data_IF_734921761388
#
_entry.id   IF_734921761388
#
_cell.length_a   1.000
_cell.length_b   1.000
_cell.length_c   1.000
_cell.angle_alpha   90.00
_cell.angle_beta   90.00
_cell.angle_gamma   90.00
#
_symmetry.space_group_name_H-M   'P 1'
#
loop_
_entity.id
_entity.type
_entity.pdbx_description
1 polymer ?
#
# COMPACT_ATOMS: atom_id res chain seq x y z
N UNK A 1 -8.25 -4.92 23.57
CA UNK A 1 -9.14 -3.94 22.88
C UNK A 1 -7.33 -2.86 23.04
N UNK A 2 -7.19 -2.55 22.16
CA UNK A 2 -6.04 -1.00 21.98
C UNK A 2 -6.94 0.17 21.58
N UNK A 3 -5.71 1.13 21.65
CA UNK A 3 -6.20 2.49 21.24
C UNK A 3 -6.05 2.98 19.79
N UNK A 4 -6.57 3.89 19.55
CA UNK A 4 -6.05 4.47 17.92
C UNK A 4 -6.40 6.32 18.29
N UNK A 5 -5.68 6.43 17.35
CA UNK A 5 -5.54 7.69 17.49
C UNK A 5 -5.68 8.55 15.68
N UNK A 6 -7.10 9.01 15.14
CA UNK A 6 -7.19 9.63 14.11
C UNK A 6 -6.10 11.06 14.15
N UNK A 7 -5.49 11.53 12.98
CA UNK A 7 -4.23 12.39 12.28
C UNK A 7 -4.93 12.81 10.72
N UNK A 8 -5.30 13.99 10.90
CA UNK A 8 -5.62 14.67 9.48
C UNK A 8 -4.37 14.86 8.95
N UNK A 9 -3.73 14.37 7.96
CA UNK A 9 -2.80 14.58 7.28
C UNK A 9 -2.30 14.18 5.79
N UNK A 10 -1.83 15.40 5.13
CA UNK A 10 -1.70 14.92 2.93
C UNK A 10 -0.47 14.02 3.50
N UNK A 11 -0.52 13.01 2.55
CA UNK A 11 0.39 11.95 2.60
C UNK A 11 1.83 12.73 1.16
N UNK A 12 1.39 13.23 0.77
CA UNK A 12 2.69 14.18 0.04
C UNK A 12 3.10 15.29 0.56
N UNK A 13 2.41 15.83 2.22
CA UNK A 13 3.33 17.03 2.29
C UNK A 13 4.55 15.91 3.16
N UNK A 14 5.62 16.67 3.29
CA UNK A 14 6.91 16.00 3.98
C UNK A 14 6.62 16.39 5.68
N UNK A 15 6.41 17.91 5.82
CA UNK A 15 6.38 18.25 7.15
C UNK A 15 4.89 17.22 7.90
N UNK A 16 4.31 17.08 7.34
CA UNK A 16 2.93 16.73 7.93
C UNK A 16 3.01 14.78 8.39
N UNK A 17 4.13 14.77 7.26
CA UNK A 17 4.29 13.45 7.18
C UNK A 17 5.48 13.08 8.72
N UNK A 18 6.32 14.09 8.67
CA UNK A 18 7.14 14.32 9.84
C UNK A 18 6.61 14.46 10.96
N UNK A 19 5.46 15.27 11.24
CA UNK A 19 4.65 15.08 12.37
C UNK A 19 4.09 14.12 12.61
N UNK A 20 3.75 13.27 11.95
CA UNK A 20 2.66 11.54 11.88
C UNK A 20 3.94 10.64 12.72
N UNK A 21 4.91 10.50 12.38
CA UNK A 21 6.14 9.70 12.60
C UNK A 21 6.52 10.28 14.13
N UNK A 22 6.86 11.66 14.15
CA UNK A 22 6.96 12.24 15.81
C UNK A 22 6.32 11.17 16.93
N UNK A 23 4.82 11.73 16.17
CA UNK A 23 3.94 11.26 17.38
C UNK A 23 3.59 9.89 17.82
N UNK A 24 4.24 8.84 16.21
CA UNK A 24 4.37 7.29 16.70
C UNK A 24 4.77 7.11 17.53
N UNK A 25 6.08 8.17 17.75
CA UNK A 25 7.28 7.96 18.70
C UNK A 25 7.93 6.55 18.58
N UNK A 26 8.93 6.48 19.99
CA UNK A 26 10.04 5.88 19.49
C UNK A 26 9.21 3.71 19.84
N UNK A 27 8.23 3.37 19.86
CA UNK A 27 7.57 2.27 20.01
C UNK A 27 7.01 1.75 18.45
N UNK A 28 7.66 2.47 17.64
CA UNK A 28 6.76 1.76 16.38
C UNK A 28 7.92 0.53 15.94
N UNK A 29 6.89 -0.48 15.91
CA UNK A 29 6.83 -2.02 15.16
C UNK A 29 6.57 -2.12 13.69
N UNK A 30 5.45 -1.67 13.31
CA UNK A 30 4.89 -1.90 12.34
C UNK A 30 3.99 -0.01 11.78
N UNK A 31 4.97 -0.02 10.52
CA UNK A 31 4.32 0.99 9.37
C UNK A 31 3.56 0.62 7.70
N UNK A 32 2.59 1.41 7.62
CA UNK A 32 1.68 0.48 6.64
C UNK A 32 0.87 1.99 5.65
N UNK A 33 1.57 1.71 4.32
CA UNK A 33 1.67 2.57 3.32
C UNK A 33 0.68 2.74 2.79
N UNK A 34 -0.95 2.87 2.84
CA UNK A 34 -2.11 2.31 2.24
C UNK A 34 -2.60 3.09 1.42
N UNK A 35 -2.52 4.48 1.24
CA UNK A 35 -2.81 5.35 -0.21
C UNK A 35 -2.70 5.39 -0.80
N UNK A 36 -3.56 5.92 -2.24
CA UNK A 36 -3.44 5.53 -3.18
C UNK A 36 -5.17 5.94 -4.04
N UNK A 37 -5.14 6.09 -5.21
CA UNK A 37 -6.20 6.13 -6.00
C UNK A 37 -6.59 5.26 -7.23
N UNK A 38 -7.46 4.34 -7.96
CA UNK A 38 -7.96 3.75 -9.02
C UNK A 38 -8.81 4.85 -10.28
N UNK A 39 -8.98 5.80 -10.26
CA UNK A 39 -10.18 6.77 -11.49
C UNK A 39 -9.43 6.26 -12.74
N UNK A 40 -10.26 5.52 -13.51
CA UNK A 40 -10.20 5.74 -14.44
C UNK A 40 -9.95 6.73 -15.45
N UNK A 41 -9.43 6.36 -16.93
CA UNK A 41 -9.18 7.26 -17.57
C UNK A 41 -8.56 7.08 -18.83
N UNK A 42 -8.70 7.05 -19.80
CA UNK A 42 -7.99 7.16 -21.53
C UNK A 42 -6.95 8.07 -21.29
N UNK A 43 -5.57 7.80 -21.78
CA UNK A 43 -4.62 8.68 -22.11
C UNK A 43 -4.92 9.61 -22.39
N UNK A 44 -4.92 9.74 -23.55
CA UNK A 44 -5.13 11.10 -24.56
C UNK A 44 -6.30 12.11 -24.20
N UNK A 45 -7.02 11.44 -22.73
CA UNK A 45 -7.81 12.57 -22.65
C UNK A 45 -7.43 12.76 -20.87
N UNK A 46 -6.44 12.06 -20.64
CA UNK A 46 -6.14 12.76 -19.46
C UNK A 46 -5.07 13.55 -18.80
N UNK A 47 -5.73 14.40 -17.94
CA UNK A 47 -5.15 15.66 -17.64
C UNK A 47 -3.66 15.50 -16.96
N UNK A 48 -2.82 16.32 -17.37
CA UNK A 48 -1.01 16.45 -17.00
C UNK A 48 -1.03 16.01 -15.72
N UNK A 49 -2.00 17.13 -15.14
CA UNK A 49 -1.94 16.88 -13.60
C UNK A 49 -2.47 16.31 -12.54
N UNK A 50 -3.95 15.45 -13.12
CA UNK A 50 -4.00 13.93 -12.52
C UNK A 50 -3.02 13.13 -12.54
N UNK A 51 -2.55 12.74 -13.46
CA UNK A 51 -1.53 12.30 -14.10
C UNK A 51 -0.19 12.13 -12.62
N UNK A 52 0.33 13.47 -12.49
CA UNK A 52 1.42 13.62 -11.51
C UNK A 52 1.02 13.49 -10.58
N UNK A 53 -0.85 13.86 -9.85
CA UNK A 53 -1.02 13.97 -8.61
C UNK A 53 -1.35 12.23 -8.15
N UNK A 54 -1.46 11.46 -9.17
CA UNK A 54 -1.72 10.21 -9.15
C UNK A 54 -0.18 9.14 -8.94
N UNK A 55 0.92 9.86 -9.32
CA UNK A 55 2.16 9.80 -8.97
C UNK A 55 2.59 10.11 -7.45
N UNK A 56 2.02 11.33 -7.77
CA UNK A 56 2.55 11.96 -5.97
C UNK A 56 1.69 11.08 -4.85
N UNK A 57 0.61 10.80 -5.10
CA UNK A 57 -0.17 10.05 -3.85
C UNK A 57 0.42 8.85 -3.56
N UNK A 58 0.31 8.01 -4.97
CA UNK A 58 0.97 6.77 -4.59
C UNK A 58 2.21 6.37 -4.36
N UNK A 59 3.23 7.33 -5.14
CA UNK A 59 4.48 6.88 -5.16
C UNK A 59 5.37 8.05 -3.94
N UNK A 60 5.04 9.20 -4.56
CA UNK A 60 5.80 10.24 -3.92
C UNK A 60 5.48 10.04 -2.63
N UNK A 61 4.13 10.21 -1.98
CA UNK A 61 3.49 9.91 -0.28
C UNK A 61 4.30 8.36 -0.06
N UNK A 62 4.35 7.68 -0.45
CA UNK A 62 5.24 6.06 0.09
C UNK A 62 6.36 6.53 0.00
N UNK A 63 7.49 7.44 -0.44
CA UNK A 63 8.82 7.54 -0.24
C UNK A 63 8.83 8.30 0.71
N UNK A 64 8.36 9.43 1.12
CA UNK A 64 8.16 10.27 2.19
C UNK A 64 7.55 9.42 3.75
N UNK A 65 6.79 8.59 3.75
CA UNK A 65 6.11 7.86 4.84
C UNK A 65 7.02 6.73 4.25
N UNK A 66 7.76 5.72 3.73
CA UNK A 66 8.67 4.96 4.31
C UNK A 66 9.77 5.05 4.22
N UNK A 67 10.42 6.45 4.42
CA UNK A 67 11.69 6.88 4.37
C UNK A 67 12.10 7.30 5.62
N UNK A 68 10.52 7.93 6.33
CA UNK A 68 10.37 8.39 7.97
C UNK A 68 10.13 6.97 9.10
N UNK A 69 9.67 6.20 8.23
CA UNK A 69 9.45 4.61 9.11
C UNK A 69 11.31 4.34 9.07
N UNK A 70 11.70 3.79 8.01
CA UNK A 70 12.78 3.35 8.16
C UNK A 70 13.66 4.34 9.10
N UNK A 71 13.97 5.60 8.80
CA UNK A 71 14.50 6.35 10.09
C UNK A 71 14.53 6.13 11.46
N UNK A 72 13.16 6.59 11.26
CA UNK A 72 12.62 5.66 13.00
C UNK A 72 13.04 4.42 13.53
N UNK A 73 12.29 3.29 12.46
CA UNK A 73 13.31 1.72 13.05
C UNK A 73 14.65 1.48 13.21
N UNK A 74 15.47 2.60 12.52
CA UNK A 74 17.12 2.69 12.63
C UNK A 74 17.23 2.92 13.54
N UNK A 75 16.97 4.80 14.06
CA UNK A 75 17.40 5.37 15.37
C UNK A 75 16.87 4.59 16.31
N UNK A 76 15.91 3.64 16.48
CA UNK A 76 15.56 3.15 17.87
C UNK A 76 16.53 1.38 17.65
N UNK A 77 17.14 0.66 16.75
CA UNK A 77 17.56 -0.07 16.77
C UNK A 77 16.80 -1.70 17.24
N UNK A 78 15.56 -1.57 16.94
CA UNK A 78 14.77 -2.37 17.11
C UNK A 78 14.08 -2.92 15.58
N UNK A 79 14.96 -2.52 15.13
CA UNK A 79 13.92 -3.10 13.48
C UNK A 79 12.79 -2.27 13.31
N UNK A 80 11.75 -3.05 12.58
CA UNK A 80 10.49 -2.90 12.15
C UNK A 80 9.99 -3.83 11.03
N UNK A 81 8.82 -3.61 10.86
CA UNK A 81 8.39 -3.55 9.33
C UNK A 81 7.72 -2.25 8.48
N UNK A 82 7.62 -2.33 7.71
CA UNK A 82 7.23 -1.29 6.76
C UNK A 82 5.80 -1.55 5.25
N UNK A 83 5.22 -2.14 5.44
CA UNK A 83 4.36 -2.27 4.59
C UNK A 83 3.65 -1.82 3.71
N UNK A 84 3.50 -1.84 2.35
CA UNK A 84 3.27 -1.00 1.21
C UNK A 84 1.79 -1.87 0.38
N UNK A 85 0.76 -0.81 0.09
CA UNK A 85 -0.63 -2.07 -0.03
C UNK A 85 -0.16 -1.57 -2.20
N UNK A 86 -0.29 -2.42 -2.61
CA UNK A 86 0.09 -2.52 -3.95
C UNK A 86 -1.23 -2.96 -4.74
N UNK A 87 -1.34 -3.57 -5.95
CA UNK A 87 -2.25 -3.93 -6.48
C UNK A 87 -1.84 -4.48 -7.82
N UNK A 88 -2.93 -5.68 -8.24
CA UNK A 88 -2.56 -5.68 -9.90
C UNK A 88 -2.10 -4.97 -10.82
N UNK A 89 -2.07 -3.43 -10.73
CA UNK A 89 -1.48 -2.07 -11.10
C UNK A 89 -0.18 -2.23 -10.88
N UNK A 90 0.02 -2.67 -10.11
CA UNK A 90 1.66 -2.79 -9.87
C UNK A 90 2.25 -3.94 -10.52
N UNK A 91 2.38 -4.75 -10.90
CA UNK A 91 2.63 -6.17 -11.79
C UNK A 91 2.46 -5.87 -13.49
N UNK A 92 1.10 -5.29 -13.82
CA UNK A 92 0.67 -5.52 -15.13
C UNK A 92 0.11 -4.06 -15.51
N UNK A 93 0.09 -3.46 -17.16
CA UNK A 93 -0.52 -2.04 -17.37
C UNK A 93 -1.92 -3.02 -17.39
N UNK A 94 -3.25 -2.14 -17.30
CA UNK A 94 -4.02 -1.66 -17.76
C UNK A 94 -5.09 -0.85 -18.52
N UNK A 95 -5.76 -1.01 -19.77
CA UNK A 95 -6.49 -0.04 -20.45
C UNK A 95 -7.40 0.88 -19.49
N UNK A 96 -7.24 2.31 -19.68
CA UNK A 96 -8.08 3.29 -18.87
C UNK A 96 -7.24 3.40 -17.40
N UNK A 97 -6.45 2.67 -17.19
CA UNK A 97 -5.74 3.22 -15.74
C UNK A 97 -3.90 3.22 -16.13
N UNK A 98 -3.72 3.61 -16.81
CA UNK A 98 -2.04 4.53 -16.90
C UNK A 98 -1.81 5.43 -16.28
N UNK A 99 -2.40 6.10 -15.68
CA UNK A 99 -2.04 6.82 -14.17
C UNK A 99 -1.59 6.02 -13.04
N UNK A 100 -2.95 5.06 -12.80
CA UNK A 100 -3.02 4.56 -11.49
C UNK A 100 -1.64 3.32 -11.63
N UNK A 101 -1.63 2.14 -12.51
CA UNK A 101 -0.15 1.02 -13.14
C UNK A 101 0.89 1.56 -13.35
N UNK A 102 1.07 2.69 -13.87
CA UNK A 102 2.54 4.03 -13.46
C UNK A 102 2.90 4.01 -12.29
N UNK A 103 1.93 4.59 -11.49
CA UNK A 103 1.85 5.09 -10.41
C UNK A 103 2.65 3.74 -9.06
N UNK A 104 1.47 2.90 -9.28
CA UNK A 104 1.74 1.34 -7.74
C UNK A 104 3.10 0.73 -8.57
N UNK A 105 3.28 0.63 -10.34
CA UNK A 105 4.75 0.21 -10.49
C UNK A 105 5.60 0.64 -9.76
N UNK A 106 5.38 1.79 -9.74
CA UNK A 106 6.81 2.81 -9.40
C UNK A 106 6.61 2.57 -7.78
N UNK A 107 5.91 2.40 -7.20
CA UNK A 107 5.73 2.38 -5.40
C UNK A 107 6.23 0.75 -5.52
N UNK A 108 6.05 -0.33 -5.91
CA UNK A 108 6.55 -1.47 -6.16
C UNK A 108 8.04 -1.47 -6.13
N UNK A 109 8.76 -0.73 -7.15
CA UNK A 109 9.98 -0.76 -7.36
C UNK A 109 10.57 0.03 -6.20
N UNK A 110 9.84 1.06 -5.74
CA UNK A 110 10.31 1.80 -4.38
C UNK A 110 10.57 0.97 -3.30
N UNK A 111 9.63 0.09 -3.22
CA UNK A 111 9.45 -0.66 -1.83
C UNK A 111 10.37 -1.57 -2.05
N UNK A 112 10.72 -2.60 -2.78
CA UNK A 112 11.79 -3.61 -3.48
C UNK A 112 12.99 -3.06 -3.51
N UNK A 113 13.38 -1.85 -3.66
CA UNK A 113 14.69 -0.64 -3.63
C UNK A 113 15.31 -0.79 -1.95
N UNK A 114 14.15 -0.97 -1.13
CA UNK A 114 13.95 -0.12 0.28
C UNK A 114 14.24 -1.60 1.04
N UNK A 115 13.43 -2.72 1.02
CA UNK A 115 13.76 -3.76 1.04
C UNK A 115 14.85 -4.84 1.04
N UNK A 116 15.66 -4.18 -0.28
CA UNK A 116 16.83 -4.72 -0.20
C UNK A 116 18.10 -3.74 0.27
N UNK A 117 18.40 -2.46 0.43
CA UNK A 117 18.45 -1.56 1.24
C UNK A 117 18.71 -1.75 2.87
N UNK A 118 17.80 -2.07 3.80
CA UNK A 118 17.44 -1.54 4.75
C UNK A 118 17.33 -3.16 5.63
N UNK A 119 17.33 -4.47 4.80
CA UNK A 119 17.11 -5.88 5.49
C UNK A 119 18.62 -5.53 6.28
N UNK A 120 19.49 -5.50 6.37
CA UNK A 120 20.69 -5.40 7.25
C UNK A 120 20.22 -4.68 8.09
N UNK A 121 19.90 -3.38 8.72
CA UNK A 121 19.94 -2.78 9.45
C UNK A 121 18.17 -3.09 10.32
N UNK A 122 17.85 -4.50 9.86
CA UNK A 122 16.51 -4.61 10.94
C UNK A 122 15.18 -4.74 10.23
N UNK A 123 15.26 -3.71 9.12
CA UNK A 123 13.68 -3.71 8.22
C UNK A 123 13.43 -4.48 7.48
N UNK A 124 12.54 -4.95 7.86
CA UNK A 124 11.15 -5.77 7.18
C UNK A 124 10.41 -5.24 5.99
N UNK A 125 10.57 -5.13 4.22
CA UNK A 125 9.62 -4.07 3.68
C UNK A 125 9.30 -4.91 3.05
N UNK A 126 7.55 -5.30 3.31
CA UNK A 126 6.58 -5.87 2.26
C UNK A 126 5.87 -5.41 1.57
N UNK A 127 5.89 -5.59 0.34
CA UNK A 127 4.74 -5.48 -0.64
C UNK A 127 3.24 -6.34 -0.70
N UNK A 128 2.20 -6.12 -0.51
CA UNK A 128 1.10 -6.91 -0.27
C UNK A 128 0.28 -5.95 -1.66
N UNK A 129 0.18 -7.76 -2.31
CA UNK A 129 -0.67 -6.86 -4.12
C UNK A 129 -1.95 -7.20 -3.87
N UNK A 130 -2.65 -6.41 -3.47
CA UNK A 130 -4.62 -6.77 -3.78
C UNK A 130 -4.81 -6.46 -5.17
N UNK A 131 -5.00 -8.09 -5.60
CA UNK A 131 -5.50 -8.40 -6.84
C UNK A 131 -6.96 -8.77 -7.39
N UNK A 132 -7.92 -7.71 -7.35
CA UNK A 132 -9.14 -7.54 -7.59
C UNK A 132 -9.85 -6.62 -6.52
N UNK A 133 -11.24 -7.19 -6.78
CA UNK A 133 -12.53 -5.91 -6.12
C UNK A 133 -12.56 -6.41 -4.76
N UNK A 134 -12.12 -5.23 -3.82
CA UNK A 134 -12.53 -5.57 -1.91
C UNK A 134 -13.54 -5.47 -1.47
N UNK A 135 -14.01 -6.77 -0.91
CA UNK A 135 -15.29 -6.40 -0.06
C UNK A 135 -15.85 -5.12 0.94
N UNK A 136 -15.36 -3.75 0.41
CA UNK A 136 -15.57 -2.69 1.33
C UNK A 136 -16.69 -2.08 0.61
N UNK A 137 -17.08 -1.03 1.68
CA UNK A 137 -18.36 -0.10 1.37
C UNK A 137 -18.16 0.45 -0.28
N UNK A 138 -16.78 0.79 -0.56
CA UNK A 138 -16.87 1.77 -1.73
C UNK A 138 -17.33 1.20 -2.42
N UNK A 139 -17.19 -0.30 -2.93
CA UNK A 139 -17.95 -1.31 -3.24
C UNK A 139 -19.30 -1.26 -3.72
N UNK A 140 -19.50 -1.83 -2.41
CA UNK A 140 -20.73 -2.53 -2.18
C UNK A 140 -22.01 -1.03 -2.12
N UNK A 141 -21.17 0.20 -1.90
CA UNK A 141 -22.40 1.14 -1.68
C UNK A 141 -22.78 1.71 -3.05
N UNK A 142 -20.64 2.11 -3.99
CA UNK A 142 -20.85 2.92 -4.89
C UNK A 142 -21.18 2.30 -6.04
N UNK A 143 -21.54 1.12 -6.12
CA UNK A 143 -21.31 0.03 -7.52
C UNK A 143 -22.27 -1.22 -7.14
N UNK A 144 -23.16 -0.80 -6.72
CA UNK A 144 -24.03 -2.63 -6.46
C UNK A 144 -24.17 -2.90 -7.09
N UNK A 145 -24.61 -2.68 -8.20
CA UNK A 145 -24.92 -3.72 -9.35
C UNK A 145 -23.62 -4.42 -9.93
N UNK A 146 -22.50 -4.08 -9.96
CA UNK A 146 -21.22 -4.69 -9.88
C UNK A 146 -21.06 -5.48 -8.79
N UNK A 147 -21.00 -4.75 -6.99
CA UNK A 147 -20.76 -5.92 -6.58
C UNK A 147 -21.75 -7.07 -6.30
N UNK A 148 -23.17 -7.19 -6.71
CA UNK A 148 -24.07 -8.42 -6.73
C UNK A 148 -23.60 -8.96 -7.78
N UNK A 149 -23.13 -8.63 -9.26
CA UNK A 149 -22.72 -9.58 -10.21
C UNK A 149 -21.50 -10.32 -10.02
N UNK A 150 -20.80 -9.53 -9.30
CA UNK A 150 -19.39 -10.86 -8.56
C UNK A 150 -18.89 -11.68 -7.50
N UNK A 151 -21.09 -11.30 -6.38
CA UNK A 151 -21.06 -12.34 -5.97
C UNK A 151 -19.91 -12.16 -4.72
N UNK A 152 -20.07 -13.01 -3.74
CA UNK A 152 -19.17 -12.62 -2.26
C UNK A 152 -17.97 -13.51 -2.67
N UNK A 153 -17.91 -14.46 -3.42
CA UNK A 153 -16.66 -15.35 -3.86
C UNK A 153 -16.05 -14.27 -4.97
N UNK A 154 -16.33 -13.40 -5.49
CA UNK A 154 -15.89 -12.48 -6.64
C UNK A 154 -15.14 -11.09 -6.36
N UNK A 155 -15.73 -10.48 -4.47
CA UNK A 155 -14.67 -10.13 -4.01
C UNK A 155 -13.50 -10.66 -2.87
N UNK A 156 -12.37 -10.11 -2.76
CA UNK A 156 -11.29 -10.17 -1.66
C UNK A 156 -12.22 -9.61 -0.62
N UNK A 157 -11.85 -10.46 0.24
CA UNK A 157 -11.98 -10.65 1.70
C UNK A 157 -11.13 -9.08 2.53
N UNK A 158 -12.02 -8.36 3.56
CA UNK A 158 -11.21 -7.50 4.15
C UNK A 158 -10.22 -8.09 5.38
N UNK A 159 -11.11 -9.03 5.79
CA UNK A 159 -10.16 -10.36 7.19
C UNK A 159 -9.11 -11.02 6.26
N UNK A 160 -9.42 -11.18 5.07
CA UNK A 160 -8.05 -12.00 4.09
C UNK A 160 -7.08 -11.31 4.22
N UNK A 161 -7.35 -10.21 3.41
CA UNK A 161 -5.97 -8.80 2.98
C UNK A 161 -5.43 -8.27 4.83
N UNK A 162 -6.27 -8.56 5.84
CA UNK A 162 -5.29 -7.99 6.65
C UNK A 162 -4.64 -9.22 7.47
N UNK A 163 -5.45 -10.47 7.30
CA UNK A 163 -4.36 -11.78 7.51
C UNK A 163 -3.33 -11.69 6.87
N UNK A 164 -3.01 -11.49 5.49
CA UNK A 164 -2.08 -11.19 4.60
C UNK A 164 -1.28 -9.87 5.48
N UNK A 165 -1.31 -9.35 5.79
CA UNK A 165 -0.67 -8.24 6.38
C UNK A 165 0.17 -8.83 8.18
N UNK A 166 -0.43 -9.36 8.46
CA UNK A 166 0.03 -9.59 9.87
C UNK A 166 0.52 -11.13 10.03
N UNK A 167 0.69 -11.65 8.42
CA UNK A 167 1.18 -12.98 8.20
C UNK A 167 2.96 -12.30 8.03
N UNK A 168 3.04 -10.84 6.98
CA UNK A 168 4.00 -10.45 7.06
C UNK A 168 4.67 -9.91 8.32
N UNK A 169 3.66 -9.15 9.09
CA UNK A 169 4.39 -8.66 10.23
C UNK A 169 4.93 -9.24 11.11
N UNK A 170 4.48 -11.02 10.86
CA UNK A 170 4.78 -12.00 12.68
C UNK A 170 5.87 -12.57 11.78
N UNK A 171 6.58 -12.38 10.62
CA UNK A 171 7.75 -13.59 9.93
C UNK A 171 8.95 -12.82 10.53
N UNK A 172 9.78 -14.17 11.12
CA UNK A 172 10.75 -14.29 11.88
C UNK A 172 12.24 -13.41 10.39
N UNK A 173 13.38 -12.69 11.12
CA UNK A 173 14.17 -11.97 10.19
C UNK A 173 14.72 -13.00 9.52
N UNK A 174 14.39 -14.68 9.66
CA UNK A 174 15.23 -15.93 8.60
C UNK A 174 14.09 -16.30 7.57
N UNK A 175 12.92 -15.52 7.33
CA UNK A 175 12.10 -16.05 6.29
C UNK A 175 10.81 -14.64 5.89
N UNK A 176 11.81 -13.54 5.96
CA UNK A 176 11.20 -12.41 5.18
C UNK A 176 10.48 -12.72 4.32
N UNK A 177 9.15 -12.27 3.65
CA UNK A 177 8.27 -12.50 2.10
C UNK A 177 8.49 -10.98 2.17
N UNK A 178 8.66 -10.58 0.71
CA UNK A 178 8.72 -9.36 -0.16
C UNK A 178 7.61 -8.90 -0.38
N UNK A 179 6.87 -10.15 -1.23
CA UNK A 179 5.91 -9.70 -1.77
C UNK A 179 4.72 -10.40 -2.02
N UNK A 180 3.40 -10.17 -1.35
CA UNK A 180 2.44 -11.50 -0.89
C UNK A 180 1.59 -10.90 -1.99
N UNK A 181 0.49 -11.67 -2.87
CA UNK A 181 -0.25 -11.83 -3.90
C UNK A 181 -1.65 -11.80 -2.93
N UNK A 182 -2.30 -11.29 -3.08
CA UNK A 182 -3.90 -11.88 -2.16
C UNK A 182 -5.27 -11.38 -3.09
N UNK A 183 -5.69 -12.75 -3.87
CA UNK A 183 -6.91 -12.22 -4.83
C UNK A 183 -7.64 -13.36 -4.26
N UNK A 184 -9.33 -13.22 -5.06
CA UNK A 184 -10.44 -14.50 -4.73
C UNK A 184 -9.92 -15.36 -6.00
N UNK A 185 -10.54 -16.45 -5.74
CA UNK A 185 -10.40 -17.71 -6.63
C UNK A 185 -11.33 -17.69 -7.95
N UNK A 186 -12.04 -16.96 -7.94
CA UNK A 186 -12.76 -16.16 -9.50
C UNK A 186 -11.70 -15.22 -10.22
N UNK A 187 -10.19 -14.83 -9.40
CA UNK A 187 -9.72 -13.50 -10.47
C UNK A 187 -8.96 -14.64 -11.58
N UNK A 188 -9.09 -14.26 -12.91
CA UNK A 188 -8.57 -14.41 -13.99
C UNK A 188 -7.00 -13.73 -14.16
N UNK A 189 -5.93 -14.63 -14.23
CA UNK A 189 -4.84 -14.38 -14.83
C UNK A 189 -4.60 -13.79 -15.82
#
# INVERSE_FOLDING_TARGET
GGSAEAVVADATDEVATKELFARAGDNLDLAIYNTGNNTPGRIIDMDADFFANSWRVCCFGGFLFGREAVRQFIATQHGGTLLFTGASASLRGRANFGAFNSSKGALRNLAQAMAKEYAQDGVHVGHVVVDGPIAGEKIKRGLPEYAERLGEDGMISIDGIVDGFVYLYRQPPQAWTFELDVRTSKEKW
#
